data_IF_390573404639
#
_entry.id   IF_390573404639
#
_cell.length_a   1.000
_cell.length_b   1.000
_cell.length_c   1.000
_cell.angle_alpha   90.00
_cell.angle_beta   90.00
_cell.angle_gamma   90.00
#
_symmetry.space_group_name_H-M   'P 1'
#
loop_
_entity.id
_entity.type
_entity.pdbx_description
1 polymer ?
#
# COMPACT_ATOMS: atom_id res chain seq x y z
N UNK A 1 -3.65 -19.83 23.51
CA UNK A 1 -4.83 -19.08 22.80
C UNK A 1 -4.36 -17.83 22.35
N UNK A 2 -5.10 -17.33 21.04
CA UNK A 2 -4.55 -16.14 20.26
C UNK A 2 -5.41 -15.00 20.72
N UNK A 3 -5.17 -14.03 19.94
CA UNK A 3 -6.11 -12.45 19.91
C UNK A 3 -6.22 -12.25 18.49
N UNK A 4 -7.67 -11.60 18.33
CA UNK A 4 -8.68 -11.39 17.62
C UNK A 4 -9.02 -9.76 17.60
N UNK A 5 -8.01 -8.82 16.51
CA UNK A 5 -8.52 -7.30 16.86
C UNK A 5 -9.24 -6.90 16.10
N UNK A 6 -9.88 -6.12 15.69
CA UNK A 6 -10.49 -5.40 14.60
C UNK A 6 -10.55 -3.90 15.04
N UNK A 7 -9.83 -3.32 13.77
CA UNK A 7 -9.72 -1.81 14.15
C UNK A 7 -11.05 -1.43 13.02
N UNK A 8 -11.77 -0.28 13.30
CA UNK A 8 -12.62 0.52 12.37
C UNK A 8 -11.22 1.41 11.61
N UNK A 9 -11.95 1.11 10.28
CA UNK A 9 -11.04 2.09 9.34
C UNK A 9 -11.57 3.02 8.67
N UNK A 10 -12.86 2.95 8.98
CA UNK A 10 -14.40 4.31 8.52
C UNK A 10 -14.93 3.40 7.46
N UNK A 11 -15.81 4.16 6.80
CA UNK A 11 -16.96 3.67 5.75
C UNK A 11 -17.39 2.77 6.05
N UNK A 12 -17.65 2.46 7.64
CA UNK A 12 -18.31 1.12 7.66
C UNK A 12 -17.33 -0.11 7.36
N UNK A 13 -16.09 0.12 7.07
CA UNK A 13 -15.29 -1.08 7.43
C UNK A 13 -14.65 -1.75 8.63
N UNK A 14 -14.21 -2.58 8.70
CA UNK A 14 -13.01 -3.24 9.52
C UNK A 14 -11.80 -3.84 9.18
N UNK A 15 -10.47 -3.59 9.66
CA UNK A 15 -9.60 -4.36 9.66
C UNK A 15 -9.00 -5.09 10.74
N UNK A 16 -8.96 -6.53 10.36
CA UNK A 16 -8.64 -7.53 11.56
C UNK A 16 -7.02 -7.91 11.72
N UNK A 17 -6.82 -8.67 12.95
CA UNK A 17 -5.76 -8.76 12.95
C UNK A 17 -6.02 -10.36 14.02
N UNK A 18 -5.02 -11.52 13.59
CA UNK A 18 -4.78 -12.62 14.19
C UNK A 18 -3.21 -12.42 15.01
N UNK A 19 -3.35 -12.53 16.09
CA UNK A 19 -2.06 -12.50 16.94
C UNK A 19 -1.96 -13.95 17.59
N UNK A 20 -0.83 -14.54 17.18
CA UNK A 20 -0.94 -16.21 18.02
C UNK A 20 0.48 -16.23 19.03
N UNK A 21 0.58 -16.65 20.36
CA UNK A 21 2.05 -16.84 20.56
C UNK A 21 2.66 -18.29 20.14
N UNK A 22 2.38 -18.90 19.62
CA UNK A 22 2.93 -19.90 18.41
C UNK A 22 2.90 -19.47 17.22
N UNK A 23 2.60 -18.15 16.74
CA UNK A 23 2.76 -18.35 15.03
C UNK A 23 5.04 -18.36 14.65
N UNK A 24 4.53 -19.12 13.63
CA UNK A 24 6.13 -18.53 13.23
C UNK A 24 6.69 -16.56 12.70
N UNK A 25 7.90 -16.59 12.98
CA UNK A 25 8.47 -15.55 12.63
C UNK A 25 8.43 -15.31 11.22
N UNK A 26 8.16 -13.90 10.80
CA UNK A 26 7.60 -13.85 9.54
C UNK A 26 8.82 -13.88 8.54
N UNK A 27 8.32 -14.29 7.42
CA UNK A 27 9.19 -14.52 6.00
C UNK A 27 9.46 -13.48 4.95
N UNK A 28 10.31 -12.38 4.90
CA UNK A 28 10.57 -11.33 4.28
C UNK A 28 10.69 -11.81 2.51
N UNK A 29 9.74 -11.61 1.28
CA UNK A 29 9.89 -12.14 0.62
C UNK A 29 8.74 -13.55 -0.02
N UNK A 30 8.17 -13.59 1.17
CA UNK A 30 7.42 -14.94 1.53
C UNK A 30 5.88 -14.13 1.80
N UNK A 31 6.15 -13.68 3.27
CA UNK A 31 5.13 -13.63 3.83
C UNK A 31 4.65 -11.84 3.80
N UNK A 32 5.38 -11.07 3.43
CA UNK A 32 5.06 -9.66 3.08
C UNK A 32 6.67 -9.16 1.88
N UNK A 33 6.36 -8.13 1.51
CA UNK A 33 7.51 -7.60 0.38
C UNK A 33 8.90 -7.39 1.72
N UNK A 34 10.32 -7.60 0.35
CA UNK A 34 11.25 -7.07 1.27
C UNK A 34 11.82 -5.99 1.53
N UNK A 35 11.24 -5.39 1.02
CA UNK A 35 11.36 -3.51 0.99
C UNK A 35 9.73 -2.81 0.26
N UNK A 36 9.86 -1.50 0.61
CA UNK A 36 9.02 -0.84 -0.19
C UNK A 36 9.14 -0.32 -1.16
N UNK A 37 7.82 0.11 -1.90
CA UNK A 37 7.91 1.12 -3.35
C UNK A 37 8.89 1.92 -3.42
N UNK A 38 10.10 1.77 -4.79
CA UNK A 38 10.94 2.65 -5.06
C UNK A 38 12.59 2.34 -4.13
N UNK A 39 12.26 1.47 -3.10
CA UNK A 39 13.54 1.13 -2.56
C UNK A 39 13.70 -0.29 -2.50
N UNK A 40 13.02 -1.12 -3.19
CA UNK A 40 13.86 -2.91 -3.20
C UNK A 40 12.96 -3.30 -3.96
N UNK A 41 12.86 -4.65 -3.70
CA UNK A 41 12.01 -5.91 -4.50
C UNK A 41 10.72 -5.44 -3.20
N UNK A 42 10.22 -5.85 -4.53
CA UNK A 42 8.35 -5.36 -3.73
C UNK A 42 8.22 -6.92 -4.00
N UNK A 43 8.29 -8.04 -3.76
CA UNK A 43 7.43 -9.62 -4.25
C UNK A 43 7.21 -10.10 -2.87
N UNK A 44 6.04 -11.07 -3.19
CA UNK A 44 6.02 -11.90 -2.06
C UNK A 44 5.20 -13.36 -2.72
N UNK A 45 4.88 -13.98 -1.57
CA UNK A 45 4.59 -15.50 -2.43
C UNK A 45 3.46 -15.40 -3.14
N UNK A 46 2.75 -15.72 -4.08
CA UNK A 46 1.39 -16.02 -4.26
C UNK A 46 0.92 -16.77 -2.60
N UNK A 47 -0.63 -15.97 -2.68
CA UNK A 47 -1.35 -16.34 -1.61
C UNK A 47 -0.95 -15.56 0.13
N UNK A 48 0.16 -14.50 -0.17
CA UNK A 48 0.38 -13.83 0.64
C UNK A 48 -0.47 -12.78 0.25
N UNK A 49 -0.92 -11.61 1.53
CA UNK A 49 -1.22 -10.33 0.99
C UNK A 49 0.33 -9.54 1.02
N UNK A 50 0.33 -8.93 -0.49
CA UNK A 50 1.38 -8.11 -0.40
C UNK A 50 1.31 -7.00 0.15
N UNK A 51 0.45 -5.74 0.07
CA UNK A 51 -0.16 -4.77 0.97
C UNK A 51 -1.13 -4.62 1.14
N UNK A 52 -1.83 -3.72 2.03
CA UNK A 52 -3.31 -3.14 2.36
C UNK A 52 -3.15 -1.74 2.19
N UNK A 53 -3.84 -1.21 1.10
CA UNK A 53 -4.09 0.38 0.59
C UNK A 53 -5.45 0.58 1.70
N UNK A 54 -4.88 1.85 2.47
CA UNK A 54 -6.12 2.96 3.01
C UNK A 54 -6.47 3.91 2.13
N UNK A 55 -7.84 3.98 1.91
CA UNK A 55 -8.40 5.16 0.92
C UNK A 55 -8.42 6.26 2.29
N UNK A 56 -7.70 7.45 1.42
CA UNK A 56 -7.82 8.48 2.37
C UNK A 56 -7.85 9.88 1.26
N UNK A 57 -7.94 11.11 2.35
CA UNK A 57 -8.77 12.32 0.98
C UNK A 57 -7.42 13.11 0.36
N UNK A 58 -7.44 13.40 -0.44
CA UNK A 58 -6.51 13.53 -1.32
C UNK A 58 -5.59 15.02 -0.69
N UNK A 59 -6.28 15.51 -0.43
CA UNK A 59 -5.74 16.81 0.15
C UNK A 59 -5.13 16.96 1.60
N UNK A 60 -4.58 15.87 2.02
CA UNK A 60 -4.45 14.93 3.31
C UNK A 60 -3.06 14.16 3.16
N UNK A 61 -2.87 13.59 2.13
CA UNK A 61 -1.89 12.70 2.19
C UNK A 61 -0.71 13.46 2.59
N UNK A 62 0.01 14.68 1.83
CA UNK A 62 1.10 15.18 2.10
C UNK A 62 1.26 15.94 3.78
N UNK A 63 0.24 15.78 4.44
CA UNK A 63 0.18 15.90 6.02
C UNK A 63 0.17 14.67 6.76
N UNK A 64 -0.08 13.53 6.04
CA UNK A 64 -0.18 12.44 6.86
C UNK A 64 1.43 11.77 6.73
N UNK A 65 2.17 12.11 5.45
CA UNK A 65 3.34 11.53 5.66
C UNK A 65 4.30 12.08 6.52
N UNK A 66 3.87 13.93 7.06
CA UNK A 66 4.67 14.15 7.57
C UNK A 66 4.33 14.02 9.27
N UNK A 67 3.22 13.23 9.12
CA UNK A 67 3.06 12.57 10.71
C UNK A 67 3.18 11.81 10.91
N UNK A 68 3.73 10.96 9.76
CA UNK A 68 4.16 9.29 9.64
C UNK A 68 6.03 9.27 10.17
N UNK A 69 6.33 10.34 9.30
CA UNK A 69 7.73 10.75 10.08
C UNK A 69 8.10 11.66 11.52
N UNK A 70 6.85 12.21 11.78
CA UNK A 70 7.31 13.11 13.18
C UNK A 70 6.89 11.65 14.21
N UNK A 71 6.39 10.70 13.96
CA UNK A 71 6.34 10.02 14.89
C UNK A 71 7.45 8.29 14.74
N UNK A 72 8.25 8.69 13.75
CA UNK A 72 9.31 8.08 13.39
C UNK A 72 9.36 7.09 12.54
N UNK A 73 7.91 6.71 11.80
CA UNK A 73 8.09 5.93 10.95
C UNK A 73 8.69 6.07 9.61
N UNK A 74 9.68 4.78 8.82
CA UNK A 74 10.24 5.26 8.33
C UNK A 74 8.94 5.31 6.54
N UNK A 75 8.61 6.02 6.10
CA UNK A 75 8.00 6.19 4.95
C UNK A 75 8.71 7.32 3.73
N UNK A 76 8.09 6.37 2.51
CA UNK A 76 8.59 6.77 1.46
C UNK A 76 8.05 8.27 1.26
N UNK A 77 8.38 8.52 -0.02
CA UNK A 77 8.08 10.07 -0.51
C UNK A 77 7.12 9.92 -1.00
N UNK A 78 5.78 10.63 -1.26
CA UNK A 78 4.56 10.77 -2.52
C UNK A 78 5.22 10.57 -3.46
N UNK A 79 3.85 9.44 -4.39
CA UNK A 79 4.04 9.05 -5.57
C UNK A 79 3.01 9.28 -6.21
N UNK A 80 3.41 9.83 -7.33
CA UNK A 80 1.65 10.37 -7.60
C UNK A 80 2.03 9.16 -9.15
N UNK A 81 0.87 8.49 -9.15
CA UNK A 81 0.89 7.72 -10.24
C UNK A 81 -0.24 8.15 -11.55
N UNK A 82 0.84 7.97 -12.57
CA UNK A 82 0.01 8.73 -13.78
C UNK A 82 -0.22 8.05 -14.61
N UNK A 83 -0.45 8.25 -15.93
CA UNK A 83 -0.64 7.95 -17.53
C UNK A 83 0.87 8.07 -18.04
N UNK A 84 2.29 8.42 -17.34
CA UNK A 84 3.16 8.49 -17.84
C UNK A 84 4.15 6.97 -18.44
N UNK A 85 5.04 7.00 -19.29
CA UNK A 85 5.54 5.70 -19.55
C UNK A 85 6.02 4.96 -18.11
N UNK A 86 6.26 5.52 -17.36
CA UNK A 86 7.40 5.22 -15.87
C UNK A 86 5.61 4.92 -15.21
N UNK A 87 4.28 5.28 -15.40
CA UNK A 87 3.69 5.17 -14.29
C UNK A 87 3.15 6.23 -13.23
N UNK A 88 4.31 6.78 -12.75
CA UNK A 88 4.13 7.88 -12.11
C UNK A 88 5.32 9.05 -12.59
N UNK A 89 4.82 10.36 -12.10
CA UNK A 89 5.73 11.49 -12.30
C UNK A 89 6.03 12.04 -10.96
N UNK A 90 7.47 12.63 -10.66
CA UNK A 90 7.66 13.99 -10.04
C UNK A 90 6.73 14.90 -9.15
N UNK A 91 5.77 15.23 -10.14
CA UNK A 91 4.65 16.27 -9.81
C UNK A 91 3.40 15.94 -9.98
N UNK A 92 2.14 15.96 -9.69
CA UNK A 92 1.21 15.88 -10.26
C UNK A 92 0.63 16.08 -11.50
N UNK A 93 0.05 15.54 -11.91
CA UNK A 93 0.02 15.90 -13.82
C UNK A 93 -2.02 15.84 -13.95
N UNK A 94 -2.19 16.26 -15.18
CA UNK A 94 -3.72 15.92 -15.40
C UNK A 94 -4.23 14.39 -15.27
N UNK A 95 -3.21 13.61 -15.52
CA UNK A 95 -3.77 12.34 -15.42
C UNK A 95 -3.05 11.61 -13.99
N UNK A 96 -2.35 12.31 -13.26
CA UNK A 96 -2.82 11.42 -11.89
C UNK A 96 -3.93 10.85 -11.44
N UNK A 97 -3.81 10.26 -11.22
CA UNK A 97 -5.47 9.34 -10.68
C UNK A 97 -5.08 8.45 -9.30
N UNK A 98 -3.89 8.48 -8.85
CA UNK A 98 -3.29 7.93 -7.53
C UNK A 98 -2.18 8.79 -6.71
N UNK A 99 -2.32 9.23 -5.67
CA UNK A 99 -1.27 9.52 -4.99
C UNK A 99 -1.21 8.55 -3.69
N UNK A 100 0.06 8.24 -3.73
CA UNK A 100 0.76 7.02 -3.09
C UNK A 100 1.41 7.36 -2.04
N UNK A 101 2.10 6.90 -0.59
CA UNK A 101 2.71 6.16 -0.03
C UNK A 101 3.27 5.35 0.43
N UNK A 102 4.23 4.59 1.11
CA UNK A 102 4.29 3.41 1.22
C UNK A 102 5.26 3.31 2.75
N UNK A 103 5.13 2.48 3.53
CA UNK A 103 5.70 2.23 5.09
C UNK A 103 5.05 0.56 5.49
N UNK A 104 5.53 0.04 6.35
CA UNK A 104 5.60 -0.59 7.17
C UNK A 104 5.08 -0.91 8.57
N UNK A 105 3.92 -1.65 8.95
CA UNK A 105 3.95 -1.75 10.25
C UNK A 105 5.07 -2.41 11.31
N UNK A 106 5.30 -2.73 12.71
CA UNK A 106 5.54 -3.00 13.38
C UNK A 106 6.08 -5.04 12.87
N UNK A 107 5.02 -5.81 12.15
CA UNK A 107 5.24 -6.83 12.37
C UNK A 107 5.60 -7.15 10.77
N UNK A 108 5.87 -5.82 9.72
CA UNK A 108 6.69 -6.12 8.66
C UNK A 108 5.34 -5.99 7.18
N UNK A 109 4.22 -5.58 7.93
CA UNK A 109 3.13 -5.81 6.87
C UNK A 109 3.25 -4.09 5.70
N UNK A 110 3.27 -4.66 4.63
CA UNK A 110 3.32 -3.32 3.69
C UNK A 110 1.91 -2.48 4.05
N UNK A 111 2.20 -1.19 3.90
CA UNK A 111 0.60 -0.77 4.09
C UNK A 111 0.84 1.10 3.04
N UNK A 112 -0.09 1.18 2.29
CA UNK A 112 0.27 2.39 1.57
C UNK A 112 -1.50 3.20 2.21
N UNK A 113 -1.02 4.35 2.11
CA UNK A 113 -2.23 5.42 2.04
C UNK A 113 -2.13 5.83 0.36
N UNK A 114 -3.41 5.71 -0.22
CA UNK A 114 -3.64 5.78 -1.70
C UNK A 114 -4.86 7.35 -1.44
N UNK A 115 -4.42 7.65 -2.01
CA UNK A 115 -5.26 9.27 -1.96
C UNK A 115 -5.69 9.27 -3.61
N UNK A 116 -6.92 8.74 -3.89
CA UNK A 116 -7.39 8.52 -5.27
C UNK A 116 -7.87 9.80 -5.69
N UNK A 117 -7.64 10.93 -6.95
CA UNK A 117 -7.36 11.70 -7.61
C UNK A 117 -9.10 12.23 -8.17
N UNK A 118 -9.50 11.15 -8.87
CA UNK A 118 -10.94 10.75 -9.78
C UNK A 118 -11.24 9.39 -9.84
N UNK A 119 -12.35 9.23 -9.93
CA UNK A 119 -13.41 8.20 -10.33
C UNK A 119 -12.25 7.17 -11.47
N UNK A 120 -12.65 6.01 -11.41
CA UNK A 120 -12.18 5.09 -12.72
C UNK A 120 -13.34 4.68 -13.43
N UNK A 121 -13.03 5.03 -14.84
CA UNK A 121 -14.07 4.48 -15.84
C UNK A 121 -13.46 3.34 -16.95
N UNK A 122 -14.58 2.83 -17.59
CA UNK A 122 -13.97 1.85 -18.25
C UNK A 122 -13.16 2.39 -19.77
N UNK A 123 -12.28 3.28 -19.54
CA UNK A 123 -11.54 3.62 -20.06
C UNK A 123 -9.96 3.23 -19.54
N UNK A 124 -9.96 3.28 -18.31
CA UNK A 124 -8.68 3.05 -17.75
C UNK A 124 -8.37 1.41 -17.76
N UNK A 125 -9.30 0.62 -18.22
CA UNK A 125 -8.88 -0.74 -18.68
C UNK A 125 -7.86 -0.46 -19.85
N UNK A 126 -6.68 -0.97 -19.57
CA UNK A 126 -5.90 -1.26 -21.03
C UNK A 126 -5.06 -1.87 -20.69
N UNK A 127 -4.90 -2.72 -20.05
CA UNK A 127 -4.29 -4.75 -19.90
C UNK A 127 -5.21 -5.75 -19.60
N UNK A 128 -5.27 -6.61 -20.84
CA UNK A 128 -5.47 -7.84 -20.32
C UNK A 128 -4.83 -8.52 -18.88
N UNK A 129 -5.39 -9.12 -18.11
CA UNK A 129 -5.02 -9.65 -16.84
C UNK A 129 -3.88 -10.93 -17.54
N UNK A 130 -2.74 -10.57 -16.67
CA UNK A 130 -1.35 -11.56 -16.95
C UNK A 130 -1.93 -12.79 -16.58
N UNK A 131 -1.51 -13.89 -17.78
CA UNK A 131 -1.64 -15.36 -17.22
C UNK A 131 -0.28 -15.78 -16.52
N UNK A 132 -0.59 -17.15 -15.77
CA UNK A 132 0.66 -17.80 -15.41
C UNK A 132 1.42 -18.11 -16.35
N UNK A 133 3.13 -18.02 -16.31
CA UNK A 133 4.07 -18.20 -17.03
C UNK A 133 4.35 -19.73 -16.40
N UNK A 134 4.47 -20.45 -17.79
CA UNK A 134 4.99 -22.13 -17.42
C UNK A 134 6.05 -21.94 -16.92
#
# INVERSE_FOLDING_TARGET
MGQHFFFDIGKGNSLAFFWFPDAPDSQPGVSHPVSVVGRGPITSAHASMNHVAFDVPAEKIDEYQKRLEDAGVDVTSVVNHDDSERGASPTITDTTFVRSLYFTDPDGIMLEFAAWTREFDASDVRHEPAKAVE
#
